data_IF_625959266281
#
_entry.id   IF_625959266281
#
_cell.length_a   1.000
_cell.length_b   1.000
_cell.length_c   1.000
_cell.angle_alpha   90.00
_cell.angle_beta   90.00
_cell.angle_gamma   90.00
#
_symmetry.space_group_name_H-M   'P 1'
#
loop_
_entity.id
_entity.type
_entity.pdbx_description
1 polymer ?
#
# COMPACT_ATOMS: atom_id res chain seq x y z
N UNK A 1 7.74 -7.08 -6.82
CA UNK A 1 6.52 -6.71 -7.55
C UNK A 1 5.66 -5.54 -6.30
N UNK A 2 5.57 -4.43 -6.94
CA UNK A 2 4.18 -3.62 -6.49
C UNK A 2 2.96 -3.64 -7.02
N UNK A 3 2.15 -4.22 -6.17
CA UNK A 3 0.72 -4.07 -7.15
C UNK A 3 0.23 -2.43 -6.56
N UNK A 4 -0.42 -1.84 -7.10
CA UNK A 4 -0.90 -0.46 -7.21
C UNK A 4 -2.63 -0.24 -7.42
N UNK A 5 -3.14 0.37 -6.69
CA UNK A 5 -4.96 0.82 -7.36
C UNK A 5 -5.54 1.58 -5.88
N UNK A 6 -6.57 2.37 -6.20
CA UNK A 6 -7.40 2.94 -5.60
C UNK A 6 -8.11 1.76 -4.31
N UNK A 7 -8.60 2.67 -3.79
CA UNK A 7 -9.45 2.02 -2.48
C UNK A 7 -10.25 3.25 -1.57
N UNK A 8 -11.32 2.28 -1.01
CA UNK A 8 -11.76 3.21 0.03
C UNK A 8 -11.43 2.40 1.21
N UNK A 9 -11.11 3.90 2.62
CA UNK A 9 -10.34 3.40 3.56
C UNK A 9 -11.27 4.12 5.33
N UNK A 10 -10.92 3.00 5.93
CA UNK A 10 -11.51 3.78 7.52
C UNK A 10 -10.99 5.46 7.49
N UNK A 11 -12.39 6.13 7.67
CA UNK A 11 -12.17 7.70 7.95
C UNK A 11 -10.66 8.13 8.91
N UNK A 12 -10.68 7.55 9.80
CA UNK A 12 -9.19 7.92 10.71
C UNK A 12 -8.77 6.54 10.99
N UNK A 13 -7.66 7.23 11.72
CA UNK A 13 -6.52 5.80 12.41
C UNK A 13 -7.61 5.27 13.89
N UNK A 14 -8.01 4.29 13.56
CA UNK A 14 -9.08 3.84 15.01
C UNK A 14 -10.19 3.93 14.89
N UNK A 15 -10.67 4.51 13.48
CA UNK A 15 -11.99 4.41 13.16
C UNK A 15 -13.15 5.52 14.07
N UNK A 16 -14.08 6.27 13.28
CA UNK A 16 -14.93 7.35 13.87
C UNK A 16 -15.84 6.76 14.87
N UNK A 17 -16.14 5.61 15.02
CA UNK A 17 -16.85 4.67 16.14
C UNK A 17 -16.18 3.65 16.45
N UNK A 18 -16.66 3.28 17.42
CA UNK A 18 -15.44 2.51 18.36
C UNK A 18 -16.12 1.56 19.85
N UNK A 19 -17.09 0.17 18.74
CA UNK A 19 -17.83 -0.65 19.89
C UNK A 19 -16.69 -1.40 21.09
N UNK A 20 -17.62 -1.74 22.24
CA UNK A 20 -18.55 -1.72 22.13
C UNK A 20 -19.41 -0.21 22.82
N UNK A 21 -18.70 0.43 23.18
CA UNK A 21 -18.74 1.96 23.82
C UNK A 21 -19.09 2.60 22.77
N UNK A 22 -20.57 2.77 22.30
CA UNK A 22 -21.14 3.93 20.84
C UNK A 22 -21.59 5.11 22.13
N UNK A 23 -21.17 5.49 23.15
CA UNK A 23 -21.74 6.90 23.94
C UNK A 23 -21.49 7.92 23.23
N UNK A 24 -20.33 7.84 22.40
CA UNK A 24 -19.53 9.30 21.71
C UNK A 24 -18.52 8.70 20.53
N UNK A 25 -18.13 9.60 19.44
CA UNK A 25 -17.55 9.65 18.73
C UNK A 25 -16.26 8.90 19.24
N UNK A 26 -15.12 8.34 18.87
CA UNK A 26 -13.80 8.31 18.84
C UNK A 26 -13.30 9.69 18.45
N UNK A 27 -12.56 10.11 20.01
CA UNK A 27 -12.33 11.81 20.21
C UNK A 27 -10.88 11.90 18.70
N UNK A 28 -10.99 12.56 18.60
CA UNK A 28 -9.95 13.23 17.44
C UNK A 28 -8.79 13.87 18.06
N UNK A 29 -8.03 13.04 18.58
CA UNK A 29 -6.48 13.43 18.91
C UNK A 29 -5.37 13.40 17.95
N UNK A 30 -4.38 13.96 18.27
CA UNK A 30 -3.20 13.65 17.96
C UNK A 30 -2.72 12.38 16.75
N UNK A 31 -3.43 11.26 17.99
CA UNK A 31 -2.75 9.86 17.84
C UNK A 31 -3.84 9.70 16.64
N UNK A 32 -5.47 9.91 16.35
CA UNK A 32 -6.52 9.02 15.49
C UNK A 32 -6.35 9.99 13.89
N UNK A 33 -5.08 10.32 13.62
CA UNK A 33 -5.55 11.45 12.59
C UNK A 33 -6.39 10.51 11.44
N UNK A 34 -7.19 11.59 11.10
CA UNK A 34 -8.00 11.67 9.83
C UNK A 34 -7.44 11.10 8.67
N UNK A 35 -7.96 10.20 7.58
CA UNK A 35 -7.53 9.60 6.48
C UNK A 35 -8.10 10.54 5.49
N UNK A 36 -7.13 10.64 4.16
CA UNK A 36 -7.02 11.97 2.89
C UNK A 36 -7.19 11.54 2.15
N UNK A 37 -8.39 11.95 1.05
CA UNK A 37 -8.05 11.61 -0.10
C UNK A 37 -6.53 12.08 -0.80
N UNK A 38 -6.20 10.94 -1.76
CA UNK A 38 -4.69 10.92 -2.07
C UNK A 38 -3.83 10.32 -1.01
N UNK A 39 -4.43 9.87 0.29
CA UNK A 39 -3.10 9.45 1.08
C UNK A 39 -2.51 8.15 0.60
N UNK A 40 -1.95 7.38 1.09
CA UNK A 40 -1.06 6.51 0.65
C UNK A 40 -1.19 5.10 1.79
N UNK A 41 -1.83 4.23 1.22
CA UNK A 41 -1.21 3.00 2.35
C UNK A 41 -0.18 1.74 1.53
N UNK A 42 1.29 1.19 2.45
CA UNK A 42 2.08 0.89 1.75
C UNK A 42 2.31 -0.40 2.82
N UNK A 43 1.40 -1.67 1.81
CA UNK A 43 1.59 -2.92 3.19
C UNK A 43 1.36 -4.29 2.28
N UNK A 44 2.38 -4.92 2.50
CA UNK A 44 2.32 -5.96 2.37
C UNK A 44 1.48 -7.30 2.98
N UNK A 45 1.37 -7.22 3.50
CA UNK A 45 -0.34 -7.61 4.22
C UNK A 45 -1.45 -7.22 4.00
N UNK A 46 -2.34 -8.66 3.55
CA UNK A 46 -3.87 -8.57 3.23
C UNK A 46 -4.11 -9.66 3.70
N UNK A 47 -5.90 -9.43 3.92
CA UNK A 47 -6.95 -10.36 4.28
C UNK A 47 -7.84 -10.70 3.82
N UNK A 48 -7.63 -11.73 2.99
CA UNK A 48 -9.08 -12.34 2.36
C UNK A 48 -10.45 -12.09 3.11
N UNK A 49 -11.93 -11.46 3.46
CA UNK A 49 -12.49 -11.30 3.59
C UNK A 49 -13.62 -12.51 3.40
N UNK A 50 -13.53 -13.37 2.41
CA UNK A 50 -14.24 -14.29 2.33
C UNK A 50 -13.89 -15.42 3.21
N UNK A 51 -12.97 -15.07 4.47
CA UNK A 51 -12.70 -16.02 5.11
C UNK A 51 -13.65 -15.58 6.56
N UNK A 52 -14.67 -14.93 6.36
CA UNK A 52 -15.15 -14.33 7.35
C UNK A 52 -16.43 -15.54 7.19
N UNK A 53 -16.96 -16.15 8.08
CA UNK A 53 -18.12 -17.14 8.31
C UNK A 53 -19.13 -16.83 8.49
N UNK A 54 -20.02 -16.09 8.29
CA UNK A 54 -21.33 -14.86 9.06
C UNK A 54 -22.37 -14.84 7.73
N UNK A 55 -23.34 -14.92 8.18
CA UNK A 55 -24.37 -15.18 7.46
C UNK A 55 -25.06 -13.89 7.09
N UNK A 56 -25.42 -13.60 5.39
CA UNK A 56 -26.00 -11.90 5.65
C UNK A 56 -27.20 -11.81 7.16
N UNK A 57 -28.06 -12.46 7.55
CA UNK A 57 -28.58 -11.78 9.23
C UNK A 57 -27.90 -11.80 9.88
N UNK A 58 -26.68 -12.22 10.42
CA UNK A 58 -25.62 -11.79 11.49
C UNK A 58 -24.99 -10.41 10.88
N UNK A 59 -24.68 -10.78 9.28
CA UNK A 59 -24.49 -9.54 9.04
C UNK A 59 -24.52 -8.37 9.71
N UNK A 60 -25.90 -8.05 8.97
CA UNK A 60 -27.04 -6.59 8.90
C UNK A 60 -27.75 -6.66 10.25
N UNK A 61 -27.62 -7.84 11.17
CA UNK A 61 -27.73 -7.64 12.37
C UNK A 61 -27.66 -6.04 12.98
N UNK A 62 -28.64 -5.38 13.66
CA UNK A 62 -28.22 -4.25 13.99
C UNK A 62 -28.15 -2.59 13.04
N UNK A 63 -28.71 -2.77 12.12
CA UNK A 63 -28.58 -2.19 11.01
C UNK A 63 -29.93 -1.23 11.00
N UNK A 64 -30.12 0.35 11.30
CA UNK A 64 -29.25 0.94 10.67
C UNK A 64 -27.88 1.43 11.26
N UNK A 65 -28.11 0.99 12.40
CA UNK A 65 -27.16 1.48 13.53
C UNK A 65 -25.58 1.13 12.90
N UNK A 66 -24.48 2.36 12.40
CA UNK A 66 -23.42 2.47 11.91
C UNK A 66 -22.31 2.01 13.51
N UNK A 67 -22.78 1.98 15.05
CA UNK A 67 -22.06 1.64 15.90
C UNK A 67 -22.43 0.09 15.92
N UNK A 68 -21.86 -0.41 15.38
CA UNK A 68 -22.60 -2.05 15.94
C UNK A 68 -21.20 -2.50 15.50
N UNK A 69 -20.57 -4.18 16.22
CA UNK A 69 -19.89 -5.02 15.89
C UNK A 69 -20.50 -5.75 15.51
N UNK A 70 -20.57 -6.93 13.84
CA UNK A 70 -21.34 -8.24 13.60
C UNK A 70 -20.69 -8.95 13.85
N UNK A 71 -21.37 -9.99 14.84
CA UNK A 71 -21.32 -10.97 15.36
C UNK A 71 -20.06 -12.76 13.92
N UNK A 72 -19.65 -12.68 14.56
CA UNK A 72 -18.66 -13.57 13.89
C UNK A 72 -18.20 -14.65 14.54
N UNK A 73 -18.46 -15.93 14.01
CA UNK A 73 -18.58 -17.32 14.43
C UNK A 73 -16.53 -17.82 13.66
N UNK A 74 -15.54 -17.59 13.27
CA UNK A 74 -14.61 -17.51 12.48
C UNK A 74 -14.07 -16.21 11.83
N UNK A 75 -12.37 -16.01 12.79
CA UNK A 75 -12.21 -14.92 12.27
C UNK A 75 -10.85 -15.63 10.90
N UNK A 76 -10.06 -14.81 10.98
CA UNK A 76 -8.96 -14.43 9.32
C UNK A 76 -8.12 -15.93 9.64
N UNK A 77 -7.68 -16.40 11.11
CA UNK A 77 -7.21 -17.55 11.51
C UNK A 77 -7.92 -18.95 11.21
N UNK A 78 -8.85 -18.81 10.66
CA UNK A 78 -9.65 -20.25 10.18
C UNK A 78 -9.34 -20.53 9.22
N UNK A 79 -8.31 -21.98 8.71
CA UNK A 79 -8.29 -21.97 7.81
C UNK A 79 -9.07 -23.21 6.42
N UNK A 80 -10.12 -23.48 7.46
CA UNK A 80 -11.40 -24.21 6.79
C UNK A 80 -11.88 -23.85 5.84
N UNK A 81 -12.04 -22.59 5.18
CA UNK A 81 -12.89 -22.45 4.06
C UNK A 81 -12.21 -21.67 2.93
N UNK A 82 -11.67 -22.38 2.16
CA UNK A 82 -10.80 -21.82 0.75
C UNK A 82 -9.40 -21.00 0.74
N UNK A 83 -8.64 -21.70 1.84
CA UNK A 83 -7.50 -21.69 1.67
C UNK A 83 -6.35 -20.76 3.15
N UNK A 84 -5.24 -20.47 3.12
CA UNK A 84 -4.75 -19.05 4.04
C UNK A 84 -5.35 -17.83 3.64
N UNK A 85 -5.85 -17.27 4.46
CA UNK A 85 -6.73 -16.09 4.40
C UNK A 85 -5.68 -15.00 4.70
N UNK A 86 -4.93 -15.20 5.53
CA UNK A 86 -3.53 -13.93 5.92
C UNK A 86 -2.57 -14.19 5.24
N UNK A 87 -2.56 -12.99 4.14
CA UNK A 87 -1.50 -12.99 3.04
C UNK A 87 -0.39 -12.38 3.86
N UNK A 88 0.17 -13.17 5.11
CA UNK A 88 1.15 -11.76 6.04
C UNK A 88 2.42 -12.69 6.50
N UNK A 89 3.13 -13.95 6.06
CA UNK A 89 4.25 -15.01 6.71
C UNK A 89 5.03 -15.17 5.27
N UNK A 90 4.57 -14.95 4.44
CA UNK A 90 5.49 -16.07 3.02
C UNK A 90 6.97 -14.77 2.46
N UNK A 91 7.82 -15.22 2.15
CA UNK A 91 8.70 -14.07 2.20
C UNK A 91 8.86 -12.70 2.95
N UNK A 92 8.87 -12.56 3.87
CA UNK A 92 8.51 -11.60 4.92
C UNK A 92 9.19 -10.28 4.96
N UNK A 93 10.47 -11.07 5.07
CA UNK A 93 11.76 -10.01 4.95
C UNK A 93 11.70 -9.21 3.57
N UNK A 94 11.70 -10.15 3.25
CA UNK A 94 11.80 -9.78 1.54
C UNK A 94 10.47 -8.32 1.17
N UNK A 95 9.37 -8.73 1.60
CA UNK A 95 8.17 -8.17 1.35
C UNK A 95 7.94 -7.07 1.89
N UNK A 96 8.52 -7.12 3.66
CA UNK A 96 9.14 -5.54 4.36
C UNK A 96 10.36 -4.85 3.61
N UNK A 97 11.39 -5.58 2.72
CA UNK A 97 12.75 -4.45 2.90
C UNK A 97 11.81 -3.95 1.59
N UNK A 98 10.80 -4.24 0.76
CA UNK A 98 10.59 -3.52 -0.34
C UNK A 98 9.46 -2.67 0.16
N UNK A 99 8.42 -2.82 0.81
CA UNK A 99 7.41 -2.13 1.32
C UNK A 99 8.78 -0.77 2.04
N UNK A 100 9.40 -1.16 2.45
CA UNK A 100 10.03 0.30 3.69
C UNK A 100 11.07 0.89 2.21
N UNK A 101 11.20 0.13 1.66
CA UNK A 101 12.40 0.51 0.39
C UNK A 101 11.38 1.97 -0.43
N UNK A 102 10.15 1.33 -0.37
CA UNK A 102 9.04 2.25 -1.30
C UNK A 102 8.64 3.69 0.13
N UNK A 103 8.41 2.84 1.10
CA UNK A 103 8.11 4.13 2.20
C UNK A 103 9.07 5.30 2.50
N UNK A 104 10.42 5.03 2.46
CA UNK A 104 11.47 5.51 2.29
C UNK A 104 11.33 6.89 1.16
N UNK A 105 11.26 6.20 -0.15
CA UNK A 105 11.23 6.92 -0.81
C UNK A 105 9.91 7.33 -1.38
N UNK A 106 8.71 7.24 -0.90
CA UNK A 106 8.06 7.92 -1.03
C UNK A 106 7.94 9.26 0.49
N UNK A 107 8.54 9.09 1.54
CA UNK A 107 8.96 9.92 2.49
C UNK A 107 10.01 11.06 2.34
N UNK A 108 10.80 10.59 1.37
CA UNK A 108 12.07 11.28 1.27
C UNK A 108 11.76 12.97 0.59
N UNK A 109 12.38 13.96 0.96
CA UNK A 109 11.74 15.29 0.43
C UNK A 109 11.68 15.24 -1.02
N UNK A 110 12.64 14.62 -1.85
CA UNK A 110 11.98 14.55 -3.25
C UNK A 110 10.71 13.82 -3.82
N UNK A 111 10.04 12.67 -2.96
CA UNK A 111 8.95 12.13 -2.81
C UNK A 111 8.23 12.81 -2.66
N UNK A 112 7.89 13.82 -1.65
CA UNK A 112 6.83 14.45 -0.83
C UNK A 112 6.73 15.68 -1.63
N UNK A 113 8.36 15.92 -2.58
CA UNK A 113 7.87 17.04 -3.67
C UNK A 113 6.98 17.07 -4.89
N UNK A 114 7.30 15.28 -5.30
CA UNK A 114 6.18 14.80 -6.50
C UNK A 114 4.95 15.17 -6.41
N UNK A 115 4.67 14.69 -5.16
CA UNK A 115 3.24 14.63 -4.90
C UNK A 115 2.16 15.81 -5.38
N UNK A 116 1.50 15.49 -6.06
CA UNK A 116 0.41 16.59 -6.90
C UNK A 116 -0.18 17.58 -5.23
N UNK A 117 -0.57 18.30 -6.10
CA UNK A 117 -1.37 19.11 -5.01
C UNK A 117 -2.99 18.84 -4.95
N UNK A 118 -3.70 19.04 -4.59
CA UNK A 118 -5.13 19.06 -4.23
C UNK A 118 -5.94 19.82 -5.46
N UNK A 119 -6.63 19.03 -5.87
CA UNK A 119 -7.43 20.31 -7.14
C UNK A 119 -8.85 20.78 -6.22
N UNK A 120 -8.82 21.67 -6.12
CA UNK A 120 -10.41 22.55 -5.73
C UNK A 120 -10.97 21.40 -5.48
N UNK A 121 -11.66 20.66 -6.51
CA UNK A 121 -13.09 19.76 -6.35
C UNK A 121 -12.63 18.60 -5.43
N UNK A 122 -11.21 18.08 -5.22
CA UNK A 122 -10.94 16.98 -3.81
C UNK A 122 -10.69 17.96 -2.44
N UNK A 123 -10.65 19.31 -2.98
CA UNK A 123 -10.82 19.63 -1.52
C UNK A 123 -12.02 20.09 -1.09
N UNK A 124 -12.98 20.50 -1.71
CA UNK A 124 -14.36 20.75 -1.26
C UNK A 124 -14.71 19.39 -1.12
N UNK A 125 -14.64 18.36 -1.80
CA UNK A 125 -14.70 16.87 -1.13
C UNK A 125 -14.86 16.54 0.41
N UNK A 126 -13.87 16.65 0.81
CA UNK A 126 -12.81 16.65 1.86
C UNK A 126 -13.49 17.39 2.98
N UNK A 127 -13.68 19.09 2.39
CA UNK A 127 -14.38 20.05 3.48
C UNK A 127 -15.86 19.82 3.80
N UNK A 128 -16.49 18.66 3.05
CA UNK A 128 -18.06 18.60 3.04
C UNK A 128 -18.29 17.33 4.09
N UNK A 129 -17.20 16.25 3.64
CA UNK A 129 -16.94 15.21 4.65
C UNK A 129 -16.97 15.32 5.84
N UNK A 130 -16.03 15.76 6.09
CA UNK A 130 -15.27 16.39 7.89
C UNK A 130 -15.93 17.54 8.13
N UNK A 131 -16.49 17.87 7.47
CA UNK A 131 -17.78 19.64 7.93
C UNK A 131 -19.32 18.75 8.48
N UNK A 132 -19.58 17.45 7.75
CA UNK A 132 -20.68 16.65 8.20
C UNK A 132 -20.31 15.83 9.29
N UNK A 133 -19.48 15.61 9.43
CA UNK A 133 -18.77 14.32 10.10
C UNK A 133 -18.90 15.57 11.69
N UNK A 134 -17.70 16.42 11.25
CA UNK A 134 -18.07 17.34 12.40
C UNK A 134 -19.10 17.50 13.07
N UNK A 135 -20.43 17.99 12.56
CA UNK A 135 -21.62 17.88 12.97
C UNK A 135 -22.67 16.96 13.26
N UNK A 136 -22.12 16.01 12.65
CA UNK A 136 -23.12 14.87 13.43
C UNK A 136 -22.07 14.46 14.17
N UNK A 137 -20.75 14.03 14.98
CA UNK A 137 -20.29 13.42 16.05
C UNK A 137 -20.13 14.59 16.78
N UNK A 138 -20.38 16.10 16.53
CA UNK A 138 -19.98 16.97 17.54
C UNK A 138 -18.76 17.12 17.75
N UNK A 139 -17.28 16.35 16.80
CA UNK A 139 -16.27 16.59 17.33
C UNK A 139 -15.78 17.72 16.34
N UNK A 140 -14.32 18.52 16.42
CA UNK A 140 -14.11 19.00 15.68
C UNK A 140 -12.40 18.10 15.11
N UNK A 141 -12.60 18.59 13.89
CA UNK A 141 -11.95 17.39 12.88
C UNK A 141 -10.70 18.65 12.70
N UNK A 142 -9.23 18.08 12.10
CA UNK A 142 -8.11 19.35 11.45
C UNK A 142 -8.69 19.42 10.27
N UNK A 143 -8.75 20.71 9.69
CA UNK A 143 -9.66 21.28 8.75
C UNK A 143 -8.15 20.79 7.67
N UNK A 144 -8.21 20.59 6.30
CA UNK A 144 -7.74 19.76 5.19
C UNK A 144 -7.09 20.97 4.41
N UNK A 145 -6.05 21.36 4.56
CA UNK A 145 -5.19 22.57 3.52
C UNK A 145 -5.09 21.89 2.21
N UNK A 146 -5.34 22.69 1.42
CA UNK A 146 -4.76 21.91 -0.50
C UNK A 146 -3.86 21.90 -0.88
N UNK A 147 -2.81 22.81 0.05
CA UNK A 147 -1.12 22.53 0.30
C UNK A 147 -1.14 21.57 1.17
N UNK A 148 -1.85 20.42 1.74
CA UNK A 148 -1.33 19.87 2.17
C UNK A 148 -0.79 18.65 2.01
N UNK A 149 0.74 17.68 1.98
CA UNK A 149 0.55 16.64 1.65
C UNK A 149 0.08 15.15 1.87
N UNK A 150 -0.43 14.36 0.73
CA UNK A 150 -0.78 13.25 1.38
C UNK A 150 -0.03 12.65 2.32
N UNK A 151 -0.74 11.61 3.28
CA UNK A 151 0.22 10.96 3.98
C UNK A 151 0.79 9.26 4.03
N UNK A 152 1.77 8.95 4.01
CA UNK A 152 2.41 7.38 3.85
C UNK A 152 1.91 6.49 5.09
N UNK A 153 0.90 6.01 4.85
CA UNK A 153 0.27 5.17 5.59
C UNK A 153 1.24 3.63 5.64
N UNK A 154 1.78 3.03 7.11
CA UNK A 154 3.12 2.44 6.32
C UNK A 154 2.33 0.61 6.70
N UNK A 155 2.76 -0.41 6.83
CA UNK A 155 1.95 -1.56 7.07
C UNK A 155 2.19 -2.21 8.68
N UNK A 156 2.50 -1.20 9.84
CA UNK A 156 2.94 -1.08 10.83
C UNK A 156 0.92 -0.80 11.39
N UNK A 157 0.32 0.40 10.40
CA UNK A 157 -1.13 0.55 10.77
C UNK A 157 -1.74 0.59 9.59
N UNK A 158 -1.83 -0.04 8.55
CA UNK A 158 -2.43 0.17 7.39
C UNK A 158 -2.37 -1.60 7.20
N UNK A 159 -3.33 -1.68 6.27
CA UNK A 159 -3.31 -3.31 5.78
C UNK A 159 -4.33 -3.22 4.98
N UNK A 160 -4.64 -4.27 3.56
CA UNK A 160 -5.33 -4.13 3.07
C UNK A 160 -6.63 -5.53 2.84
N UNK A 161 -8.08 -5.17 3.08
CA UNK A 161 -8.69 -6.13 3.54
C UNK A 161 -9.70 -6.37 2.45
N UNK A 162 -10.18 -7.26 2.01
CA UNK A 162 -10.97 -8.00 0.60
C UNK A 162 -12.00 -6.80 0.52
N UNK A 163 -12.41 -6.48 -0.32
CA UNK A 163 -13.72 -5.47 -0.54
C UNK A 163 -15.06 -6.33 -1.39
N UNK A 164 -14.69 -7.41 -1.90
CA UNK A 164 -15.12 -8.80 -2.69
C UNK A 164 -16.78 -8.50 -2.49
N UNK A 165 -17.03 -8.17 -0.85
CA UNK A 165 -18.73 -8.27 -0.49
C UNK A 165 -18.93 -7.18 -0.06
N UNK A 166 -19.33 -6.26 -1.27
CA UNK A 166 -20.48 -4.89 -0.97
C UNK A 166 -19.16 -3.68 -0.15
N UNK A 167 -18.61 -2.70 -0.60
CA UNK A 167 -18.15 -1.46 -0.08
C UNK A 167 -18.93 -1.53 1.22
N UNK A 168 -17.76 -1.69 2.24
CA UNK A 168 -17.61 -1.89 3.62
C UNK A 168 -18.00 -0.68 4.57
N UNK A 169 -19.04 -0.14 3.89
CA UNK A 169 -19.65 0.87 4.93
C UNK A 169 -19.75 0.49 6.40
N UNK A 170 -19.83 0.98 7.19
CA UNK A 170 -20.50 1.07 9.05
C UNK A 170 -21.64 0.34 8.41
N UNK A 171 -21.42 -0.92 9.61
CA UNK A 171 -20.29 -1.32 10.59
C UNK A 171 -19.02 -1.83 9.97
N UNK A 172 -19.13 -2.33 9.05
CA UNK A 172 -18.26 -3.39 8.35
C UNK A 172 -16.57 -2.65 8.20
N UNK A 173 -16.63 -1.49 8.48
CA UNK A 173 -15.25 -0.52 8.94
C UNK A 173 -15.24 -0.97 10.19
N UNK A 174 -15.41 -1.08 11.61
CA UNK A 174 -14.83 -2.03 12.51
C UNK A 174 -14.31 -3.49 12.48
N UNK A 175 -15.12 -4.71 11.57
CA UNK A 175 -14.33 -5.31 11.21
C UNK A 175 -13.48 -5.69 10.40
N UNK A 176 -13.19 -4.60 9.77
CA UNK A 176 -12.07 -4.95 8.41
C UNK A 176 -10.98 -4.15 9.32
N UNK A 177 -11.46 -3.32 10.28
CA UNK A 177 -9.90 -3.13 11.17
C UNK A 177 -9.52 -4.09 12.24
N UNK A 178 -10.50 -4.73 12.89
CA UNK A 178 -10.17 -6.19 13.50
C UNK A 178 -9.39 -7.03 12.67
N UNK A 179 -9.55 -7.15 11.24
CA UNK A 179 -8.89 -8.07 10.44
C UNK A 179 -7.79 -7.54 9.69
N UNK A 180 -7.44 -5.62 9.95
CA UNK A 180 -6.26 -5.50 9.41
C UNK A 180 -5.17 -5.44 10.83
N UNK A 181 -5.65 -5.18 12.04
CA UNK A 181 -4.90 -5.23 12.86
C UNK A 181 -4.34 -6.99 13.71
N UNK A 182 -5.36 -7.79 13.15
CA UNK A 182 -5.22 -9.16 13.23
C UNK A 182 -3.96 -9.43 12.25
N UNK A 183 -3.78 -9.09 10.99
CA UNK A 183 -3.11 -9.22 10.01
C UNK A 183 -1.91 -8.90 9.88
N UNK A 184 -1.38 -7.32 10.67
CA UNK A 184 -0.56 -6.97 11.07
C UNK A 184 -0.20 -7.51 12.22
N UNK A 185 -0.14 -8.09 12.95
CA UNK A 185 -0.15 -8.44 14.36
C UNK A 185 0.92 -10.07 14.03
N UNK A 186 0.06 -10.57 12.92
CA UNK A 186 0.60 -12.37 12.50
C UNK A 186 1.76 -11.93 11.82
N UNK A 187 1.61 -10.57 11.11
CA UNK A 187 2.94 -10.78 10.23
C UNK A 187 4.29 -10.00 10.88
N UNK A 188 4.01 -8.78 11.61
CA UNK A 188 5.04 -8.39 12.83
C UNK A 188 5.23 -9.28 13.68
N UNK A 189 4.98 -10.07 14.33
CA UNK A 189 5.02 -11.17 15.62
C UNK A 189 4.43 -10.88 17.03
N UNK A 190 3.60 -9.73 16.96
CA UNK A 190 3.28 -8.96 17.85
C UNK A 190 2.96 -10.31 18.33
N UNK A 191 2.62 -10.17 20.06
CA UNK A 191 2.42 -11.54 20.60
C UNK A 191 2.97 -12.88 20.63
N UNK A 192 4.00 -13.38 20.08
CA UNK A 192 4.93 -13.92 20.25
C UNK A 192 6.32 -14.15 21.31
N UNK A 193 5.73 -15.12 22.21
CA UNK A 193 6.97 -14.55 23.32
C UNK A 193 8.65 -14.75 22.73
N UNK A 194 9.25 -13.79 23.40
CA UNK A 194 10.49 -13.46 23.42
C UNK A 194 10.75 -12.43 21.69
N UNK A 195 9.90 -12.14 21.50
CA UNK A 195 10.17 -11.09 19.92
C UNK A 195 10.44 -9.96 20.69
N UNK A 196 9.98 -9.17 21.61
CA UNK A 196 10.69 -7.79 21.97
C UNK A 196 9.33 -6.78 21.49
N UNK A 197 8.21 -7.19 20.89
CA UNK A 197 7.00 -6.51 20.42
C UNK A 197 6.13 -6.60 21.32
N UNK A 198 5.35 -5.63 21.46
CA UNK A 198 4.00 -5.41 21.75
C UNK A 198 3.17 -6.77 21.90
N UNK A 199 2.12 -7.23 22.88
CA UNK A 199 1.61 -8.04 22.99
C UNK A 199 0.38 -8.50 21.61
N UNK A 200 0.27 -7.29 21.75
CA UNK A 200 -0.89 -7.29 20.44
C UNK A 200 -1.08 -5.38 19.88
N UNK A 201 -1.51 -5.51 18.09
CA UNK A 201 -2.49 -4.43 17.70
C UNK A 201 -3.50 -4.09 17.90
N UNK A 202 -4.16 -3.16 18.35
CA UNK A 202 -5.47 -2.70 18.35
C UNK A 202 -6.18 -2.35 17.15
N UNK A 203 -7.36 -2.44 17.07
CA UNK A 203 -7.99 -2.27 16.08
C UNK A 203 -8.45 -0.45 16.08
N UNK A 204 -7.94 0.24 16.74
CA UNK A 204 -8.34 1.86 17.34
C UNK A 204 -6.52 2.20 16.79
N UNK A 205 -5.58 0.83 16.49
CA UNK A 205 -4.33 1.56 16.01
C UNK A 205 -4.46 1.69 14.20
N UNK A 206 -5.10 1.10 13.86
CA UNK A 206 -4.93 0.40 12.52
C UNK A 206 -6.00 1.38 11.68
N UNK A 207 -5.89 1.41 10.11
CA UNK A 207 -6.63 1.90 9.37
C UNK A 207 -7.07 0.77 8.50
N UNK A 208 -8.20 0.28 8.11
CA UNK A 208 -8.55 -0.71 7.06
C UNK A 208 -8.85 0.14 5.88
N UNK A 209 -8.07 -0.79 5.03
CA UNK A 209 -8.01 -0.04 3.02
C UNK A 209 -9.24 -1.87 2.36
N UNK A 210 -10.00 -1.15 1.54
CA UNK A 210 -11.23 -1.82 1.55
C UNK A 210 -10.85 -2.19 0.24
N UNK A 211 -10.28 -2.83 -0.71
CA UNK A 211 -10.18 -3.28 -2.10
C UNK A 211 -9.46 -5.15 -2.42
N UNK A 212 -9.92 -5.35 -3.67
CA UNK A 212 -9.98 -6.99 -4.13
C UNK A 212 -8.61 -7.11 -4.82
N UNK A 213 -8.16 -6.75 -5.29
CA UNK A 213 -7.31 -7.12 -6.00
C UNK A 213 -5.71 -7.36 -5.39
N UNK A 214 -5.12 -6.87 -4.87
CA UNK A 214 -3.92 -7.12 -3.94
C UNK A 214 -3.85 -8.38 -2.99
N UNK A 215 -5.23 -9.13 -2.81
CA UNK A 215 -5.37 -10.39 -1.99
C UNK A 215 -4.88 -11.29 -3.39
N UNK A 216 -5.66 -11.15 -4.25
CA UNK A 216 -5.14 -12.08 -5.64
C UNK A 216 -4.02 -12.29 -5.82
N UNK A 217 -3.22 -11.13 -5.97
CA UNK A 217 -1.69 -10.60 -6.49
C UNK A 217 -1.14 -11.30 -5.34
N UNK A 218 -1.39 -11.21 -4.03
CA UNK A 218 -0.87 -11.99 -2.41
C UNK A 218 -0.63 -13.45 -2.89
N UNK A 219 -1.86 -13.53 -2.96
CA UNK A 219 -2.19 -15.48 -3.45
C UNK A 219 -1.64 -16.16 -4.56
N UNK A 220 -1.23 -15.45 -5.31
CA UNK A 220 -0.30 -15.78 -6.73
C UNK A 220 0.55 -16.28 -6.59
N UNK A 221 1.62 -14.99 -5.71
CA UNK A 221 2.87 -15.23 -4.96
C UNK A 221 3.44 -15.90 -4.18
N UNK A 222 2.33 -16.09 -3.03
CA UNK A 222 2.68 -16.75 -2.11
C UNK A 222 2.40 -18.29 -2.74
N UNK A 223 1.61 -18.93 -3.81
CA UNK A 223 1.10 -19.84 -4.24
C UNK A 223 2.73 -20.52 -5.33
N UNK A 224 3.23 -19.17 -5.56
CA UNK A 224 4.62 -19.62 -6.59
C UNK A 224 5.33 -19.25 -5.52
N UNK A 225 5.77 -19.15 -4.46
CA UNK A 225 7.08 -18.93 -3.29
C UNK A 225 6.46 -20.62 -2.73
N UNK A 226 5.70 -21.37 -2.93
CA UNK A 226 5.81 -22.21 -2.20
C UNK A 226 5.75 -23.89 -3.33
N UNK A 227 5.79 -23.42 -4.53
CA UNK A 227 6.61 -24.21 -5.30
C UNK A 227 7.85 -25.06 -5.44
N UNK A 228 8.27 -26.58 -5.29
CA UNK A 228 9.73 -27.01 -5.21
C UNK A 228 10.66 -26.15 -5.82
N UNK A 229 10.11 -25.99 -7.26
CA UNK A 229 10.43 -25.11 -8.49
C UNK A 229 11.10 -24.05 -8.21
N UNK A 230 10.63 -23.25 -7.51
CA UNK A 230 10.99 -21.72 -7.09
C UNK A 230 12.23 -21.73 -6.69
N UNK A 231 13.26 -21.33 -7.42
CA UNK A 231 14.66 -21.07 -7.08
C UNK A 231 15.21 -19.61 -6.30
N UNK A 232 14.06 -18.80 -6.77
CA UNK A 232 14.15 -17.37 -6.64
C UNK A 232 12.50 -16.62 -5.88
N UNK A 233 12.16 -16.43 -4.46
CA UNK A 233 11.13 -15.46 -4.02
C UNK A 233 11.36 -14.24 -4.49
N UNK A 234 10.16 -14.01 -5.18
CA UNK A 234 9.75 -12.45 -5.94
C UNK A 234 9.20 -11.75 -4.38
N UNK A 235 9.58 -10.78 -3.90
CA UNK A 235 9.28 -9.65 -3.16
C UNK A 235 8.24 -8.65 -3.83
N UNK A 236 6.77 -8.86 -2.79
CA UNK A 236 6.05 -8.23 -3.00
C UNK A 236 4.80 -7.27 -1.85
N UNK A 237 4.20 -6.56 -2.53
CA UNK A 237 3.79 -4.92 -1.87
C UNK A 237 2.42 -4.30 -2.36
N UNK A 238 1.61 -4.34 -1.66
CA UNK A 238 0.39 -3.27 -2.23
C UNK A 238 0.29 -1.75 -1.76
N UNK A 239 0.63 -1.38 -2.80
CA UNK A 239 -0.33 0.25 -2.67
C UNK A 239 -1.12 0.51 -2.86
N UNK A 240 -1.79 0.98 -2.05
CA UNK A 240 -3.38 1.77 -2.18
C UNK A 240 -3.56 2.98 -1.65
N UNK A 241 -3.96 3.63 -2.43
CA UNK A 241 -4.29 4.98 -2.10
C UNK A 241 -6.25 5.28 -1.92
N UNK A 242 -6.12 6.53 -1.10
CA UNK A 242 -7.62 6.72 -0.65
C UNK A 242 -8.17 7.44 -1.87
N UNK A 243 -9.33 6.98 -1.91
CA UNK A 243 -10.21 7.37 -3.48
C UNK A 243 -11.37 8.05 -2.73
N UNK A 244 -11.69 7.12 -1.85
CA UNK A 244 -12.77 7.74 -0.82
C UNK A 244 -13.07 7.26 0.56
N UNK A 245 -13.69 7.07 1.50
CA UNK A 245 -14.16 6.80 2.77
C UNK A 245 -15.31 5.19 2.86
N UNK A 246 -14.79 4.51 3.22
CA UNK A 246 -15.58 2.92 3.33
C UNK A 246 -17.17 3.08 3.57
N UNK A 247 -17.29 4.41 4.74
CA UNK A 247 -18.67 4.70 5.13
C UNK A 247 -18.89 6.61 5.08
N UNK A 248 -19.87 6.59 4.97
CA UNK A 248 -20.46 8.31 4.96
C UNK A 248 -20.58 9.31 6.28
N UNK A 249 -20.73 10.21 6.39
CA UNK A 249 -20.38 10.90 7.43
C UNK A 249 -21.58 10.17 8.39
N UNK A 250 -21.09 10.14 10.29
CA UNK A 250 -22.23 9.55 10.81
C UNK A 250 -22.67 10.43 11.73
N UNK A 251 -23.60 11.07 12.52
CA UNK A 251 -24.53 11.62 13.51
C UNK A 251 -25.32 10.35 14.45
N UNK A 252 -25.18 10.80 15.87
CA UNK A 252 -25.66 10.70 17.01
C UNK A 252 -27.11 10.63 16.82
N UNK A 253 -27.84 9.57 16.87
CA UNK A 253 -29.45 9.52 16.69
C UNK A 253 -29.86 9.37 18.40
N UNK A 254 -29.35 8.33 19.06
CA UNK A 254 -29.65 8.46 20.69
C UNK A 254 -28.44 7.62 21.51
N UNK A 255 -28.98 7.45 22.73
CA UNK A 255 -27.55 6.60 23.69
C UNK A 255 -27.43 5.18 22.33
N UNK A 256 -26.13 4.87 22.42
CA UNK A 256 -25.33 4.14 21.75
C UNK A 256 -26.19 3.45 20.10
N UNK A 257 -26.76 4.63 19.31
CA UNK A 257 -27.32 4.56 17.81
C UNK A 257 -26.94 5.77 17.10
N UNK A 258 -26.12 5.21 16.26
CA UNK A 258 -25.72 6.03 15.31
C UNK A 258 -26.13 5.98 13.52
N UNK A 259 -26.31 6.79 12.69
CA UNK A 259 -26.59 6.80 11.59
C UNK A 259 -26.11 8.00 10.79
N UNK A 260 -26.28 7.43 9.26
CA UNK A 260 -25.54 8.16 8.53
C UNK A 260 -26.10 9.42 8.59
N UNK A 261 -25.47 10.37 8.84
CA UNK A 261 -26.06 11.89 9.58
C UNK A 261 -26.79 12.90 7.89
N UNK A 262 -25.42 12.69 7.00
CA UNK A 262 -25.93 12.88 5.91
C UNK A 262 -24.96 12.17 4.28
N UNK A 263 -25.69 12.21 3.36
CA UNK A 263 -24.59 11.35 2.31
C UNK A 263 -23.89 12.08 1.62
N UNK A 264 -22.45 12.14 1.20
CA UNK A 264 -21.89 12.97 0.27
C UNK A 264 -21.77 11.95 -1.05
N UNK A 265 -21.92 12.35 -2.17
CA UNK A 265 -22.14 11.75 -2.89
C UNK A 265 -20.02 11.18 -3.45
N UNK A 266 -20.53 10.14 -4.12
CA UNK A 266 -19.27 9.35 -4.14
C UNK A 266 -18.35 10.29 -5.74
N UNK A 267 -17.14 10.62 -5.67
CA UNK A 267 -16.54 10.78 -6.51
C UNK A 267 -15.57 9.94 -7.26
N UNK A 268 -16.22 9.44 -8.07
CA UNK A 268 -15.16 8.42 -8.86
C UNK A 268 -14.59 9.35 -10.32
N UNK A 269 -14.38 10.61 -9.85
CA UNK A 269 -13.74 11.30 -10.92
C UNK A 269 -12.99 11.47 -10.49
N UNK A 270 -12.52 12.86 -9.67
CA UNK A 270 -11.44 13.74 -9.44
C UNK A 270 -11.06 13.03 -7.78
N UNK A 271 -11.40 12.56 -6.91
CA UNK A 271 -10.73 11.99 -5.68
C UNK A 271 -10.08 10.50 -6.36
N UNK A 272 -10.82 9.77 -7.28
CA UNK A 272 -9.82 8.71 -7.98
C UNK A 272 -8.96 8.90 -9.19
N UNK A 273 -8.98 10.13 -9.76
CA UNK A 273 -7.48 10.31 -10.56
C UNK A 273 -6.74 10.91 -9.32
N UNK A 274 -6.80 11.72 -8.42
CA UNK A 274 -6.14 12.23 -7.52
C UNK A 274 -5.38 11.47 -6.92
N UNK A 275 -5.94 10.20 -6.59
CA UNK A 275 -5.22 8.92 -5.93
C UNK A 275 -4.87 7.99 -6.60
N UNK A 276 -4.77 8.74 -7.86
CA UNK A 276 -4.24 7.02 -9.09
C UNK A 276 -2.89 8.25 -9.44
N UNK A 277 -2.80 9.51 -9.20
CA UNK A 277 -1.76 10.30 -9.32
C UNK A 277 -0.69 9.91 -8.30
N UNK A 278 -1.36 10.36 -6.73
CA UNK A 278 -0.06 10.18 -5.49
C UNK A 278 0.48 8.96 -5.54
N UNK A 279 -0.29 7.62 -5.76
CA UNK A 279 0.22 6.70 -5.65
C UNK A 279 1.06 5.93 -6.86
N UNK A 280 0.78 6.55 -8.30
CA UNK A 280 1.93 6.56 -9.34
C UNK A 280 3.12 7.47 -8.92
N UNK A 281 2.77 8.47 -8.19
CA UNK A 281 4.27 9.31 -7.95
C UNK A 281 4.93 8.42 -6.53
N UNK A 282 4.37 8.13 -5.78
CA UNK A 282 4.64 7.06 -4.46
C UNK A 282 5.64 6.12 -5.21
N UNK A 283 5.06 5.00 -6.30
CA UNK A 283 5.85 4.09 -6.90
C UNK A 283 7.02 4.61 -7.31
N UNK A 284 6.98 5.65 -8.58
CA UNK A 284 7.54 6.46 -8.86
C UNK A 284 9.14 6.88 -8.37
N UNK A 285 8.65 6.87 -7.27
CA UNK A 285 9.59 7.85 -6.39
C UNK A 285 10.55 6.57 -5.98
N UNK A 286 10.38 5.82 -5.38
CA UNK A 286 10.80 4.28 -5.23
C UNK A 286 12.02 4.10 -6.95
N UNK A 287 11.84 3.99 -8.44
CA UNK A 287 12.26 3.96 -9.15
C UNK A 287 13.45 5.12 -9.44
N UNK A 288 12.84 6.55 -9.25
CA UNK A 288 13.95 7.11 -9.14
C UNK A 288 14.74 7.00 -8.31
N UNK A 289 14.65 6.97 -6.74
CA UNK A 289 15.70 6.64 -5.66
C UNK A 289 16.73 5.80 -6.16
N UNK A 290 16.21 4.69 -7.04
CA UNK A 290 17.00 3.62 -7.31
C UNK A 290 17.70 4.11 -8.55
N UNK A 291 17.20 4.92 -9.70
CA UNK A 291 18.08 5.46 -10.89
C UNK A 291 19.14 5.98 -10.37
N UNK A 292 18.84 7.37 -8.86
CA UNK A 292 19.68 7.62 -8.85
C UNK A 292 21.12 7.06 -7.62
N UNK A 293 20.67 6.16 -7.37
CA UNK A 293 21.85 5.58 -6.58
C UNK A 293 22.72 4.48 -7.61
N UNK A 294 22.30 3.81 -8.46
CA UNK A 294 22.63 3.56 -9.44
C UNK A 294 23.93 4.54 -10.48
N UNK A 295 23.25 5.59 -10.32
CA UNK A 295 23.70 6.83 -10.86
C UNK A 295 25.04 7.10 -10.02
N UNK A 296 24.87 7.31 -8.68
CA UNK A 296 25.76 7.53 -7.56
C UNK A 296 26.97 6.82 -7.56
N UNK A 297 26.63 5.18 -7.56
CA UNK A 297 27.79 3.96 -7.47
C UNK A 297 28.48 3.88 -8.53
N UNK A 298 27.87 4.59 -9.94
CA UNK A 298 28.51 4.21 -10.90
C UNK A 298 29.68 5.73 -11.56
N UNK A 299 29.74 6.54 -10.61
CA UNK A 299 30.48 7.57 -10.43
C UNK A 299 31.58 7.36 -9.34
N UNK A 300 31.03 6.51 -8.01
CA UNK A 300 31.87 6.13 -7.03
C UNK A 300 32.86 5.58 -7.69
N UNK A 301 32.48 4.04 -8.47
CA UNK A 301 33.25 3.67 -9.46
C UNK A 301 34.48 4.17 -10.06
N UNK A 302 34.13 5.14 -10.55
CA UNK A 302 35.24 6.23 -11.44
C UNK A 302 36.28 6.86 -11.08
N UNK A 303 35.85 6.96 -9.40
CA UNK A 303 37.17 7.90 -8.86
C UNK A 303 38.09 6.67 -8.11
N UNK A 304 39.29 6.57 -8.62
CA UNK A 304 40.26 5.68 -7.85
C UNK A 304 40.25 5.73 -6.54
N UNK A 305 40.35 6.97 -5.85
CA UNK A 305 39.90 7.31 -4.21
C UNK A 305 38.97 6.98 -3.38
N UNK A 306 37.99 6.93 -4.46
CA UNK A 306 36.62 6.30 -3.63
C UNK A 306 36.27 5.15 -3.82
N UNK A 307 37.31 4.50 -4.76
CA UNK A 307 37.08 2.46 -4.90
C UNK A 307 37.76 2.30 -3.62
N UNK A 308 39.43 2.90 -3.29
CA UNK A 308 39.85 2.69 -2.51
C UNK A 308 39.36 2.29 -0.79
N UNK A 309 38.53 3.56 -0.79
CA UNK A 309 38.03 3.93 0.64
C UNK A 309 36.70 3.22 1.01
N UNK A 310 35.86 2.43 -0.29
CA UNK A 310 34.88 1.65 -0.18
C UNK A 310 35.32 0.29 -0.31
N UNK A 311 36.58 -0.04 -0.34
CA UNK A 311 36.64 -1.35 -0.01
C UNK A 311 38.06 -1.56 1.51
N UNK A 312 37.81 -0.51 2.45
CA UNK A 312 38.57 -0.40 3.16
C UNK A 312 37.32 -0.03 4.05
N UNK A 313 36.15 -0.47 3.64
CA UNK A 313 35.11 -0.35 4.99
C UNK A 313 34.60 -1.41 5.71
N UNK A 314 35.03 -1.36 7.20
CA UNK A 314 34.35 -3.12 7.69
C UNK A 314 33.39 -2.64 8.28
N UNK A 315 32.47 -3.31 7.64
CA UNK A 315 30.98 -3.72 8.46
C UNK A 315 30.04 -4.64 7.77
N UNK A 316 29.68 -5.41 7.84
CA UNK A 316 28.07 -5.28 7.51
C UNK A 316 27.74 -7.03 8.32
N UNK A 317 27.24 -6.55 9.92
CA UNK A 317 27.00 -7.14 10.33
C UNK A 317 25.81 -7.79 10.13
N UNK A 318 24.92 -9.07 9.85
CA UNK A 318 23.59 -9.81 9.65
C UNK A 318 22.61 -9.60 10.81
N UNK A 319 22.08 -8.30 11.15
CA UNK A 319 21.07 -7.97 12.22
C UNK A 319 20.67 -6.71 12.54
N UNK A 320 21.02 -5.79 11.84
CA UNK A 320 20.45 -4.31 11.72
C UNK A 320 19.79 -3.78 10.58
N UNK A 321 18.40 -3.98 10.57
CA UNK A 321 17.62 -2.67 9.13
C UNK A 321 18.20 -1.06 9.89
N UNK A 322 19.19 -1.34 9.49
CA UNK A 322 19.74 0.26 9.31
C UNK A 322 19.71 0.82 8.02
N UNK A 323 18.88 1.69 7.91
CA UNK A 323 18.16 2.34 6.96
C UNK A 323 19.75 3.37 5.99
N UNK A 324 20.80 3.03 5.70
CA UNK A 324 21.83 3.80 5.28
C UNK A 324 22.30 2.71 4.54
N UNK A 325 22.34 3.33 2.62
CA UNK A 325 23.14 3.07 1.84
C UNK A 325 22.85 1.38 1.41
N UNK A 326 23.45 0.56 2.11
CA UNK A 326 24.52 -0.85 2.15
C UNK A 326 23.05 -1.45 1.84
N UNK A 327 21.70 -1.45 1.88
CA UNK A 327 20.78 -2.31 1.35
C UNK A 327 20.40 -2.16 0.05
N UNK A 328 20.72 -0.72 -0.42
CA UNK A 328 20.84 -0.30 -1.82
C UNK A 328 21.70 -1.13 -2.56
N UNK A 329 23.21 -1.44 -1.91
CA UNK A 329 24.52 -2.01 -2.68
C UNK A 329 24.30 -3.05 -2.24
N UNK A 330 23.71 -3.92 -1.49
CA UNK A 330 23.37 -5.62 -1.83
C UNK A 330 22.79 -5.99 -2.86
N UNK A 331 21.50 -5.51 -3.27
CA UNK A 331 20.77 -5.63 -3.94
C UNK A 331 21.09 -5.40 -5.57
N UNK A 332 22.24 -4.18 -5.77
CA UNK A 332 23.04 -4.30 -6.59
C UNK A 332 24.16 -5.12 -6.63
N UNK A 333 24.73 -5.45 -6.21
CA UNK A 333 26.00 -6.46 -6.30
C UNK A 333 25.33 -8.01 -6.55
N UNK A 334 24.16 -8.47 -6.30
CA UNK A 334 23.36 -9.57 -6.30
C UNK A 334 22.69 -9.77 -7.64
N UNK A 335 22.97 -9.08 -9.10
CA UNK A 335 22.05 -8.79 -9.98
C UNK A 335 22.75 -9.97 -10.92
N UNK A 336 22.09 -10.40 -12.35
CA UNK A 336 22.22 -11.93 -13.14
C UNK A 336 23.35 -11.95 -13.82
N UNK A 337 25.20 -11.71 -12.99
CA UNK A 337 25.78 -11.98 -13.67
C UNK A 337 26.55 -13.06 -13.77
N UNK A 338 26.20 -14.23 -12.87
CA UNK A 338 26.58 -15.53 -12.40
C UNK A 338 25.72 -16.68 -12.78
N UNK A 339 25.42 -16.86 -14.37
CA UNK A 339 24.98 -18.06 -15.12
C UNK A 339 25.96 -19.56 -15.52
N UNK A 340 26.35 -20.05 -14.36
CA UNK A 340 27.76 -20.69 -14.95
C UNK A 340 27.10 -21.40 -16.53
N UNK A 341 28.35 -21.73 -17.18
CA UNK A 341 28.87 -22.54 -18.20
C UNK A 341 28.39 -23.31 -17.89
N UNK A 342 27.73 -24.46 -18.58
CA UNK A 342 27.93 -26.15 -18.78
C UNK A 342 27.02 -26.41 -19.66
N UNK A 343 27.80 -26.74 -20.58
CA UNK A 343 27.95 -28.45 -21.53
C UNK A 343 26.71 -28.69 -21.95
N UNK A 344 27.03 -28.47 -23.36
CA UNK A 344 26.13 -29.70 -24.67
C UNK A 344 26.54 -30.96 -24.07
N UNK A 345 25.18 -31.81 -24.56
CA UNK A 345 24.85 -32.89 -25.39
C UNK A 345 23.74 -33.21 -25.47
N UNK A 346 23.26 -34.27 -26.96
CA UNK A 346 22.24 -33.91 -27.63
C UNK A 346 21.36 -35.37 -27.47
N UNK A 347 19.68 -35.08 -28.34
CA UNK A 347 18.70 -35.45 -29.03
C UNK A 347 17.82 -36.66 -28.04
N UNK A 348 16.58 -36.20 -27.99
CA UNK A 348 15.69 -37.16 -28.54
C UNK A 348 14.35 -36.10 -29.35
N UNK A 349 13.98 -36.87 -30.35
CA UNK A 349 12.64 -36.30 -30.95
C UNK A 349 11.18 -36.53 -30.79
N UNK A 350 10.70 -35.97 -31.71
CA UNK A 350 9.48 -35.80 -32.31
C UNK A 350 7.84 -35.33 -30.92
N UNK A 351 6.99 -34.84 -31.18
CA UNK A 351 6.39 -34.81 -32.69
C UNK A 351 5.34 -33.59 -32.63
N UNK A 352 5.64 -33.39 -33.90
CA UNK A 352 4.72 -31.76 -34.52
C UNK A 352 2.90 -32.09 -33.65
N UNK A 353 2.78 -30.73 -33.43
CA UNK A 353 1.31 -30.60 -33.27
C UNK A 353 0.72 -29.31 -33.75
N UNK A 354 -0.10 -29.15 -34.73
CA UNK A 354 -0.20 -27.97 -35.86
C UNK A 354 -1.49 -27.19 -34.59
N UNK A 355 -0.93 -25.67 -34.95
CA UNK A 355 -1.53 -24.27 -33.79
C UNK A 355 -2.90 -24.03 -34.93
N UNK A 356 -3.41 -23.59 -35.18
CA UNK A 356 -4.25 -22.75 -35.72
C UNK A 356 -3.72 -21.29 -35.30
N UNK A 357 -3.74 -20.49 -36.23
CA UNK A 357 -3.65 -19.23 -36.17
C UNK A 357 -4.86 -18.48 -35.59
N UNK A 358 -4.57 -17.75 -34.40
CA UNK A 358 -5.49 -16.11 -34.25
C UNK A 358 -4.35 -15.09 -34.10
N UNK A 359 -4.88 -13.88 -35.37
CA UNK A 359 -3.67 -13.31 -35.85
C UNK A 359 -3.93 -11.99 -34.67
N UNK A 360 -2.77 -11.60 -34.01
CA UNK A 360 -2.58 -10.22 -32.87
C UNK A 360 -3.01 -9.08 -34.13
N UNK A 361 -3.62 -7.71 -33.72
CA UNK A 361 -3.55 -6.66 -33.82
C UNK A 361 -2.18 -5.77 -33.82
N UNK A 362 -1.53 -4.79 -34.66
CA UNK A 362 -0.43 -4.30 -34.72
C UNK A 362 -0.36 -3.38 -33.36
N UNK A 363 0.80 -3.12 -32.63
CA UNK A 363 0.94 -2.10 -31.40
C UNK A 363 0.61 -0.66 -32.39
N UNK A 364 0.04 0.20 -31.50
CA UNK A 364 0.48 1.90 -31.56
C UNK A 364 1.39 2.18 -31.88
N UNK A 365 1.53 3.17 -32.79
CA UNK A 365 3.13 3.92 -32.84
C UNK A 365 2.93 5.19 -31.63
N UNK A 366 3.71 5.02 -30.95
CA UNK A 366 4.60 5.85 -30.13
C UNK A 366 5.35 6.75 -31.01
N UNK A 367 4.89 8.18 -31.15
CA UNK A 367 5.99 9.14 -31.82
C UNK A 367 6.44 9.69 -30.48
N UNK A 368 8.09 9.87 -30.59
CA UNK A 368 8.73 10.48 -30.02
C UNK A 368 8.34 11.99 -30.41
N UNK A 369 8.63 12.88 -29.91
CA UNK A 369 8.61 14.44 -30.62
C UNK A 369 9.80 15.02 -30.37
N UNK A 370 10.88 15.11 -30.79
CA UNK A 370 12.31 15.41 -30.77
C UNK A 370 11.91 16.88 -30.81
N UNK A 371 12.33 17.54 -29.46
CA UNK A 371 12.89 19.16 -29.52
C UNK A 371 14.12 19.76 -29.95
N UNK A 372 14.58 20.06 -31.05
CA UNK A 372 16.25 20.42 -30.80
C UNK A 372 16.15 22.02 -30.25
N UNK A 373 17.38 22.06 -30.05
CA UNK A 373 17.89 23.38 -29.47
C UNK A 373 18.41 24.00 -28.32
N UNK A 374 19.47 23.78 -27.93
CA UNK A 374 20.25 24.58 -26.40
C UNK A 374 21.15 24.66 -26.16
N UNK A 375 22.05 24.55 -26.78
CA UNK A 375 23.48 24.22 -25.64
C UNK A 375 23.75 25.20 -25.14
N UNK A 376 24.16 25.10 -23.22
CA UNK A 376 24.90 25.89 -22.85
C UNK A 376 25.10 25.49 -21.08
N UNK A 377 26.25 24.92 -21.27
CA UNK A 377 26.96 24.11 -19.95
C UNK A 377 26.65 24.31 -18.44
N UNK A 378 25.83 23.28 -18.09
CA UNK A 378 26.46 23.09 -16.81
C UNK A 378 26.31 21.33 -16.51
N UNK A 379 27.32 21.02 -16.62
CA UNK A 379 27.76 19.18 -16.51
C UNK A 379 27.32 18.31 -14.95
N UNK A 380 26.73 19.55 -14.10
CA UNK A 380 25.29 18.97 -12.97
C UNK A 380 24.26 18.72 -13.84
N UNK A 381 23.58 19.49 -14.70
CA UNK A 381 22.02 19.46 -15.03
C UNK A 381 21.81 17.94 -15.48
N UNK A 382 22.33 17.33 -16.38
CA UNK A 382 22.50 16.48 -17.30
C UNK A 382 21.20 14.67 -16.69
N UNK A 383 21.87 14.96 -15.24
CA UNK A 383 22.07 13.82 -14.77
C UNK A 383 20.27 13.85 -14.08
N UNK A 384 20.29 15.05 -13.13
CA UNK A 384 18.79 15.23 -13.21
C UNK A 384 17.44 14.77 -14.03
N UNK A 385 17.96 15.10 -15.38
CA UNK A 385 16.76 14.92 -16.23
C UNK A 385 16.99 13.52 -16.64
N UNK A 386 17.34 12.77 -16.40
CA UNK A 386 17.92 10.85 -16.84
C UNK A 386 16.80 10.50 -15.46
N UNK A 387 16.61 10.75 -14.29
CA UNK A 387 16.28 9.94 -13.75
C UNK A 387 15.21 10.47 -12.65
N UNK A 388 14.42 11.46 -13.65
CA UNK A 388 13.11 13.03 -13.20
C UNK A 388 11.84 11.77 -14.08
N UNK A 389 11.26 11.47 -12.93
CA UNK A 389 10.07 11.28 -13.66
C UNK A 389 8.84 12.26 -13.02
N UNK A 390 7.66 12.38 -13.81
CA UNK A 390 6.63 13.48 -14.01
C UNK A 390 5.24 12.58 -14.20
N UNK A 391 4.15 12.93 -13.00
CA UNK A 391 3.09 12.58 -13.27
C UNK A 391 2.13 13.86 -13.49
N UNK A 392 1.72 14.10 -14.71
CA UNK A 392 0.65 14.66 -14.94
C UNK A 392 -0.88 14.97 -14.26
N UNK A 393 -0.99 15.56 -13.26
CA UNK A 393 -2.43 15.51 -12.67
C UNK A 393 -2.65 17.06 -13.03
N UNK A 394 -4.38 17.18 -13.76
CA UNK A 394 -4.77 18.53 -14.42
C UNK A 394 -5.29 19.68 -12.95
#
# INVERSE_FOLDING_TARGET
MIYFGTSGWSPQLGGVLNPPDCSQANPNRKTTRPARVGDVCISPVSVNWVCKKSTWTLQSEGFPNQCFRPQETAGPNASALYGDCLFANDNLDGNLALSDALIVAARSARGRAALPMRSELVSELEERYWGLMSKGTGLTYPPIAREDKPLVWDYTQCAEVDGQFFFTGAPWEIKARDYASQAIATALGFGKPGSGARNAISPQEVIAVSAMEGVGVAEALEKYHRLKTTTRRIPYTNVRTLSNWIHQPVGKKGEGQWEIFQEVPEDYVNGYAYAIATGSVTVLSLYQQRCLSIEALGRLEQDPVQRVALAASPGSQPGQHGLELGGLALWVRDGPTKAMVSTERPEATAPTVKKSGWASPPPARVTAGAASGGAGGKAGSGVQSRCSFHVKYP
#
